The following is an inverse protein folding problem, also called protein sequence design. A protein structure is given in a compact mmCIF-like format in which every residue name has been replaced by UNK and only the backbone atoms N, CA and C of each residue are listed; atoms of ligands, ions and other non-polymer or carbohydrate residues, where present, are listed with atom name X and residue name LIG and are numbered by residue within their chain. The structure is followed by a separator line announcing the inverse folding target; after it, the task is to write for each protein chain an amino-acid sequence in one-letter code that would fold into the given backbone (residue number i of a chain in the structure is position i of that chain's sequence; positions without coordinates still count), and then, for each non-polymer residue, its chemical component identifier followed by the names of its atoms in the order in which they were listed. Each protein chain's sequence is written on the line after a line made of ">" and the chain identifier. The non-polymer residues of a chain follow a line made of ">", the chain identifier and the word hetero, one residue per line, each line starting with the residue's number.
data_IF_489712453591
#
_entry.id   IF_489712453591
#
_cell.length_a   1.000
_cell.length_b   1.000
_cell.length_c   1.000
_cell.angle_alpha   90.00
_cell.angle_beta   90.00
_cell.angle_gamma   90.00
#
_symmetry.space_group_name_H-M   'P 1'
#
loop_
_entity.id
_entity.type
_entity.pdbx_description
1 polymer ?
#
# COMPACT_ATOMS: atom_id res chain seq x y z
N UNK A 1 15.06 -37.86 34.95
CA UNK A 1 15.41 -36.79 34.50
C UNK A 1 16.14 -36.39 33.39
N UNK A 2 16.95 -36.65 33.13
CA UNK A 2 18.01 -35.99 31.56
C UNK A 2 17.27 -36.20 30.64
N UNK A 3 16.30 -37.51 30.17
CA UNK A 3 15.51 -37.97 28.97
C UNK A 3 14.69 -36.57 29.19
N UNK A 4 13.69 -36.18 30.05
CA UNK A 4 12.90 -35.49 29.77
C UNK A 4 13.51 -33.63 29.70
N UNK A 5 14.55 -33.43 29.92
CA UNK A 5 15.32 -32.02 29.49
C UNK A 5 15.85 -32.42 28.32
N UNK A 6 15.98 -33.26 27.98
CA UNK A 6 16.68 -33.00 26.34
C UNK A 6 15.32 -33.51 25.47
N UNK A 7 14.31 -33.36 25.57
CA UNK A 7 12.51 -33.74 24.78
C UNK A 7 12.52 -31.75 25.28
N UNK A 8 12.17 -31.38 25.58
CA UNK A 8 11.91 -29.91 26.28
C UNK A 8 12.76 -28.97 25.49
N UNK A 9 14.53 -29.44 25.38
CA UNK A 9 15.23 -28.80 24.68
C UNK A 9 15.32 -28.94 22.98
N UNK A 10 14.98 -29.70 22.53
CA UNK A 10 14.50 -30.44 21.43
C UNK A 10 13.19 -29.43 20.75
N UNK A 11 12.31 -29.57 21.63
CA UNK A 11 10.88 -29.03 21.46
C UNK A 11 10.81 -27.27 21.04
N UNK A 12 11.99 -26.86 21.84
CA UNK A 12 12.30 -25.39 22.49
C UNK A 12 12.82 -24.92 20.99
N UNK A 13 14.19 -25.76 20.64
CA UNK A 13 14.98 -25.92 19.14
C UNK A 13 13.92 -25.67 18.17
N UNK A 14 13.09 -26.58 18.03
CA UNK A 14 12.04 -27.01 16.93
C UNK A 14 11.20 -25.78 16.67
N UNK A 15 10.62 -25.04 18.23
CA UNK A 15 9.64 -23.99 17.77
C UNK A 15 10.72 -22.61 17.62
N UNK A 16 11.53 -22.49 17.50
CA UNK A 16 12.42 -21.15 17.50
C UNK A 16 12.37 -21.31 15.91
N UNK A 17 12.72 -22.23 15.20
CA UNK A 17 13.08 -22.81 14.05
C UNK A 17 11.70 -22.24 12.90
N UNK A 18 10.44 -22.18 13.85
CA UNK A 18 9.47 -22.07 12.29
C UNK A 18 9.28 -20.30 12.50
N UNK A 19 9.78 -19.32 13.59
CA UNK A 19 9.34 -18.31 13.59
C UNK A 19 10.56 -17.17 12.63
N UNK A 20 11.39 -17.82 11.86
CA UNK A 20 12.12 -16.97 11.04
C UNK A 20 11.90 -17.24 9.69
N UNK A 21 10.99 -17.59 9.00
CA UNK A 21 11.02 -17.58 7.80
C UNK A 21 10.10 -16.36 7.03
N UNK A 22 10.76 -15.14 7.13
CA UNK A 22 10.41 -14.43 6.74
C UNK A 22 10.34 -14.42 5.30
N UNK A 23 10.01 -14.81 4.49
CA UNK A 23 10.11 -14.63 2.55
C UNK A 23 9.74 -13.20 2.31
N UNK A 24 10.59 -12.54 1.56
CA UNK A 24 10.77 -11.38 0.96
C UNK A 24 9.97 -11.74 -0.55
N UNK A 25 9.20 -10.87 -1.13
CA UNK A 25 8.88 -10.97 -2.40
C UNK A 25 9.12 -9.58 -3.23
N UNK A 26 9.75 -9.26 -4.38
CA UNK A 26 10.09 -8.24 -4.53
C UNK A 26 9.51 -7.93 -5.60
N UNK A 27 8.68 -6.67 -5.84
CA UNK A 27 7.36 -5.77 -6.39
C UNK A 27 8.12 -5.46 -7.62
N UNK A 28 8.99 -4.20 -7.82
CA UNK A 28 9.71 -3.62 -8.80
C UNK A 28 10.90 -2.80 -8.64
N UNK A 29 11.31 -1.86 -9.11
CA UNK A 29 11.97 -0.77 -8.80
C UNK A 29 11.03 0.62 -8.51
N UNK A 30 11.56 1.15 -7.63
CA UNK A 30 10.54 2.10 -7.11
C UNK A 30 11.43 3.14 -6.04
N UNK A 31 12.00 3.53 -7.10
CA UNK A 31 13.15 4.70 -6.46
C UNK A 31 12.43 5.93 -6.74
N UNK A 32 12.73 6.51 -5.96
CA UNK A 32 12.78 7.97 -6.46
C UNK A 32 13.96 9.45 -5.24
N UNK A 33 13.67 10.61 -6.04
CA UNK A 33 14.90 11.67 -5.40
C UNK A 33 14.70 12.14 -4.07
N UNK A 34 13.73 11.36 -2.68
CA UNK A 34 13.56 11.92 -1.66
C UNK A 34 12.88 10.16 -0.92
N UNK A 35 12.89 10.52 -0.13
CA UNK A 35 12.52 9.49 1.04
C UNK A 35 10.58 9.23 0.68
N UNK A 36 9.85 9.95 0.06
CA UNK A 36 8.95 9.92 0.18
C UNK A 36 8.19 8.47 -0.47
N UNK A 37 8.50 7.77 -0.50
CA UNK A 37 8.49 6.45 -1.01
C UNK A 37 8.60 5.34 0.17
N UNK A 38 9.45 5.99 1.31
CA UNK A 38 9.53 5.40 2.68
C UNK A 38 9.53 5.88 4.24
N UNK A 39 8.90 7.61 3.73
CA UNK A 39 8.59 8.15 4.92
C UNK A 39 7.83 7.19 5.96
N UNK A 40 8.40 7.77 7.16
CA UNK A 40 7.29 6.89 8.04
C UNK A 40 6.06 7.23 8.35
N UNK A 41 5.36 8.19 7.72
CA UNK A 41 4.06 8.52 7.51
C UNK A 41 3.64 7.91 6.94
N UNK A 42 3.69 7.20 6.02
CA UNK A 42 3.43 6.36 4.95
C UNK A 42 2.45 5.04 5.47
N UNK A 43 1.08 4.84 5.51
CA UNK A 43 0.54 4.19 6.34
C UNK A 43 -0.09 3.05 5.56
N UNK A 44 -0.65 3.81 4.28
CA UNK A 44 -1.78 3.02 3.55
C UNK A 44 -1.01 2.60 1.86
N UNK A 45 0.01 2.71 1.72
CA UNK A 45 0.42 2.14 0.51
C UNK A 45 0.75 0.41 0.08
N UNK A 46 0.27 -0.58 1.02
CA UNK A 46 -0.18 -1.54 1.00
C UNK A 46 -1.13 -2.04 1.34
N UNK A 47 -1.67 -2.53 0.58
CA UNK A 47 -3.28 -2.94 0.79
C UNK A 47 -3.21 -4.54 0.57
N UNK A 48 -4.49 -4.82 1.55
CA UNK A 48 -4.96 -6.68 0.85
C UNK A 48 -6.75 -6.81 1.27
N UNK A 49 -7.36 -7.07 0.07
CA UNK A 49 -8.75 -7.09 -0.55
C UNK A 49 -8.87 -8.63 -0.70
N UNK A 50 -9.80 -9.51 -0.53
CA UNK A 50 -10.27 -10.72 -0.64
C UNK A 50 -9.32 -11.48 -1.47
N UNK A 51 -7.80 -11.80 -0.75
CA UNK A 51 -6.88 -12.74 -1.17
C UNK A 51 -5.70 -11.72 -2.07
N UNK A 52 -6.24 -10.48 -2.50
CA UNK A 52 -5.39 -10.01 -3.44
C UNK A 52 -4.64 -9.04 -2.23
N UNK A 53 -3.15 -8.59 -2.68
CA UNK A 53 -2.36 -7.51 -2.32
C UNK A 53 -2.09 -6.43 -3.47
N UNK A 54 -2.65 -5.09 -2.64
CA UNK A 54 -2.37 -3.63 -3.72
C UNK A 54 -1.77 -2.89 -3.17
N UNK A 55 -0.11 -2.45 -4.14
CA UNK A 55 0.98 -1.85 -3.81
C UNK A 55 1.11 -0.37 -4.37
N UNK A 56 1.02 1.23 -3.91
CA UNK A 56 1.21 2.33 -4.96
C UNK A 56 2.74 2.67 -3.93
N UNK A 57 3.22 3.46 -5.09
CA UNK A 57 5.06 4.18 -4.90
C UNK A 57 4.94 4.73 -6.16
N UNK A 58 6.07 6.19 -5.85
CA UNK A 58 6.77 6.75 -7.21
C UNK A 58 7.73 6.12 -7.90
N UNK A 59 7.85 6.12 -9.27
CA UNK A 59 8.66 5.35 -10.08
C UNK A 59 9.96 6.71 -9.50
N UNK A 60 11.27 6.41 -10.62
CA UNK A 60 12.62 7.50 -10.28
C UNK A 60 12.05 8.96 -11.11
N UNK A 61 10.84 8.39 -12.10
CA UNK A 61 10.23 9.90 -13.27
C UNK A 61 8.89 10.50 -12.29
N UNK A 62 8.79 10.03 -11.34
CA UNK A 62 7.55 10.75 -10.15
C UNK A 62 6.43 10.14 -11.06
N UNK A 63 6.19 9.63 -11.37
CA UNK A 63 4.97 8.80 -11.85
C UNK A 63 4.51 7.84 -10.57
N UNK A 64 3.12 7.97 -10.05
CA UNK A 64 2.17 6.76 -9.18
C UNK A 64 2.44 5.27 -9.73
N UNK A 65 2.90 4.57 -9.68
CA UNK A 65 3.22 3.23 -9.85
C UNK A 65 2.19 2.78 -8.91
N UNK A 66 1.14 1.30 -9.75
CA UNK A 66 0.02 0.81 -8.77
C UNK A 66 0.52 -0.71 -9.02
N UNK A 67 0.43 -1.85 -7.94
CA UNK A 67 0.84 -3.37 -8.16
C UNK A 67 -0.51 -4.04 -7.54
N UNK A 68 -0.56 -5.18 -8.07
CA UNK A 68 -1.49 -5.76 -7.20
C UNK A 68 -0.94 -7.52 -7.72
N UNK A 69 -1.04 -8.15 -6.77
CA UNK A 69 -0.50 -9.86 -6.71
C UNK A 69 -1.70 -10.64 -6.43
N UNK A 70 -2.32 -11.99 -6.29
CA UNK A 70 -2.76 -12.58 -5.52
C UNK A 70 -1.40 -12.92 -4.15
N UNK A 71 -2.16 -13.19 -3.11
CA UNK A 71 -1.24 -13.62 -1.94
C UNK A 71 -0.58 -14.81 -1.93
N UNK A 72 -0.68 -15.40 -2.46
CA UNK A 72 -0.07 -16.73 -2.87
C UNK A 72 0.90 -16.25 -3.78
N UNK A 73 0.89 -15.90 -4.90
CA UNK A 73 1.70 -15.16 -5.73
C UNK A 73 2.95 -14.51 -5.97
N UNK A 74 3.89 -15.01 -5.99
CA UNK A 74 5.20 -14.54 -5.89
C UNK A 74 4.89 -13.21 -7.16
N UNK A 75 4.36 -13.20 -8.36
CA UNK A 75 4.50 -12.44 -9.43
C UNK A 75 3.63 -10.98 -9.12
N UNK A 76 3.99 -9.79 -9.48
CA UNK A 76 3.19 -8.35 -9.15
C UNK A 76 2.78 -8.22 -10.90
N UNK A 77 1.80 -7.57 -11.30
CA UNK A 77 1.23 -7.35 -12.19
C UNK A 77 1.02 -5.51 -11.51
N UNK A 78 2.10 -4.91 -12.85
CA UNK A 78 2.73 -3.49 -12.44
C UNK A 78 2.05 -2.75 -13.55
N UNK A 79 1.44 -1.30 -13.18
CA UNK A 79 0.64 -0.35 -13.67
C UNK A 79 1.41 1.15 -13.37
N UNK A 80 2.06 1.53 -14.29
CA UNK A 80 2.30 3.02 -14.29
C UNK A 80 0.93 3.77 -14.67
N UNK A 81 0.89 4.56 -13.85
CA UNK A 81 -0.52 5.16 -14.16
C UNK A 81 -0.33 6.93 -14.85
N UNK A 82 -0.80 7.14 -15.57
CA UNK A 82 -1.21 8.89 -16.55
C UNK A 82 -0.39 9.75 -15.39
N UNK A 83 -0.39 9.78 -13.66
CA UNK A 83 -0.60 10.38 -12.97
C UNK A 83 0.79 10.55 -12.07
N UNK A 84 1.43 12.14 -12.11
CA UNK A 84 2.75 12.41 -11.38
C UNK A 84 2.32 12.90 -10.13
N UNK A 85 3.55 12.83 -9.19
CA UNK A 85 3.80 13.37 -8.44
C UNK A 85 4.97 14.42 -7.45
N UNK A 86 4.76 15.35 -7.13
CA UNK A 86 6.06 16.83 -6.65
C UNK A 86 7.29 15.12 -5.77
N UNK A 87 8.11 14.43 -6.01
CA UNK A 87 8.85 13.88 -5.69
C UNK A 87 10.08 14.05 -4.76
N UNK A 88 10.21 15.24 -4.95
CA UNK A 88 10.77 16.67 -4.47
C UNK A 88 11.08 16.43 -2.84
N UNK A 89 9.61 16.28 -2.52
CA UNK A 89 8.83 16.67 -0.78
C UNK A 89 8.16 15.19 -0.64
N UNK A 90 9.04 15.04 0.42
CA UNK A 90 8.85 13.69 1.42
C UNK A 90 6.85 13.79 2.08
N UNK A 91 6.66 14.62 1.30
CA UNK A 91 4.91 14.85 2.23
C UNK A 91 4.22 14.24 1.49
N UNK A 92 4.84 14.74 0.41
CA UNK A 92 4.08 13.71 -0.90
C UNK A 92 3.43 12.50 -1.15
N UNK A 93 3.14 12.17 -0.04
CA UNK A 93 3.32 10.38 0.14
C UNK A 93 1.84 9.85 -0.71
N UNK A 94 1.55 8.81 -0.99
CA UNK A 94 0.68 7.78 -1.70
C UNK A 94 -0.17 7.04 -0.20
N UNK A 95 -1.56 7.33 -0.34
CA UNK A 95 -2.45 6.78 0.22
C UNK A 95 -3.37 6.09 -0.38
N UNK A 96 -3.67 4.82 0.02
CA UNK A 96 -5.15 3.80 -0.72
C UNK A 96 -5.49 3.24 -0.28
N UNK A 97 -6.78 2.52 -0.68
CA UNK A 97 -7.83 1.67 0.28
C UNK A 97 -8.51 1.25 -1.37
N UNK A 98 -8.89 -0.32 -0.74
CA UNK A 98 -10.04 -0.50 -1.82
C UNK A 98 -11.20 -0.89 -1.06
N UNK A 99 -12.57 -0.39 -1.81
CA UNK A 99 -13.90 -0.42 -1.34
C UNK A 99 -14.37 -2.11 -1.07
N UNK A 100 -15.66 -1.68 -0.94
CA UNK A 100 -16.56 -3.51 -0.37
C UNK A 100 -16.47 -4.01 -1.63
N UNK A 101 -17.35 -3.06 -2.48
CA UNK A 101 -17.10 -3.52 -4.10
C UNK A 101 -15.72 -3.92 -4.79
N UNK A 102 -14.73 -3.66 -4.36
CA UNK A 102 -13.36 -4.24 -4.81
C UNK A 102 -12.72 -3.01 -5.77
N UNK A 103 -13.29 -1.56 -5.93
CA UNK A 103 -12.69 -0.34 -6.48
C UNK A 103 -11.54 -0.02 -5.74
N UNK A 104 -10.27 0.34 -6.26
CA UNK A 104 -9.54 1.20 -5.98
C UNK A 104 -9.31 2.73 -5.42
N UNK A 105 -9.06 3.39 -4.38
CA UNK A 105 -9.33 4.43 -4.03
C UNK A 105 -7.56 5.11 -3.67
N UNK A 106 -7.85 6.11 -4.57
CA UNK A 106 -5.93 6.49 -4.25
C UNK A 106 -5.79 8.00 -4.28
N UNK A 107 -4.80 8.35 -2.91
CA UNK A 107 -4.61 10.01 -2.88
C UNK A 107 -3.26 10.29 -2.98
N UNK A 108 -2.68 10.64 -4.00
CA UNK A 108 -1.41 11.28 -3.49
C UNK A 108 -1.61 12.93 -3.83
N UNK A 109 0.25 12.90 -3.86
CA UNK A 109 1.02 14.39 -4.23
C UNK A 109 0.28 15.56 -3.81
N UNK A 110 0.10 15.53 -2.41
CA UNK A 110 -0.68 16.52 -1.66
C UNK A 110 0.24 16.92 -0.31
N UNK A 111 0.42 18.08 -0.26
CA UNK A 111 0.74 19.11 0.29
C UNK A 111 0.68 20.62 0.55
N UNK A 112 -0.53 20.81 1.42
CA UNK A 112 -0.69 22.31 1.18
C UNK A 112 -1.40 23.00 0.11
N UNK A 113 -2.08 22.14 -0.59
CA UNK A 113 -3.02 22.26 -1.64
C UNK A 113 -4.54 20.87 -2.04
N UNK A 114 -5.17 21.21 -2.79
CA UNK A 114 -6.60 20.76 -3.23
C UNK A 114 -5.81 19.31 -3.21
N UNK A 115 -6.42 17.98 -2.25
CA UNK A 115 -6.54 16.87 -2.45
C UNK A 115 -6.20 16.02 -4.09
N UNK A 116 -4.85 15.59 -4.28
CA UNK A 116 -5.29 14.82 -5.60
C UNK A 116 -5.64 13.09 -4.97
N UNK A 117 -7.30 13.19 -5.50
CA UNK A 117 -7.82 11.79 -5.09
C UNK A 117 -8.54 11.21 -6.66
N UNK A 118 -8.11 9.99 -7.33
CA UNK A 118 -8.20 9.00 -7.91
C UNK A 118 -9.32 7.61 -7.93
N UNK A 119 -10.46 7.41 -8.44
CA UNK A 119 -11.00 5.95 -8.17
C UNK A 119 -10.59 5.26 -9.37
N UNK A 120 -10.41 3.59 -9.46
CA UNK A 120 -10.24 2.84 -10.36
C UNK A 120 -11.27 2.71 -11.12
N UNK A 121 -11.06 2.74 -12.19
CA UNK A 121 -12.34 2.62 -13.54
C UNK A 121 -13.12 1.41 -13.40
N UNK A 122 -12.49 0.27 -12.11
CA UNK A 122 -13.99 -1.60 -12.18
C UNK A 122 -13.02 -1.78 -11.04
N UNK A 123 -14.05 -3.03 -10.56
CA UNK A 123 -13.16 -3.49 -9.25
C UNK A 123 -12.40 -4.25 -10.07
N UNK A 124 -10.82 -4.30 -8.77
CA UNK A 124 -9.25 -4.89 -9.10
C UNK A 124 -8.69 -4.15 -10.32
N UNK A 125 -9.20 -2.92 -10.85
CA UNK A 125 -8.52 -2.48 -12.08
C UNK A 125 -7.52 -1.50 -11.52
N UNK A 126 -6.03 -1.76 -11.69
CA UNK A 126 -5.03 -0.57 -11.54
C UNK A 126 -5.20 0.62 -12.38
N UNK A 127 -5.87 0.95 -12.96
CA UNK A 127 -6.04 1.91 -14.02
C UNK A 127 -7.30 3.08 -13.15
N UNK A 128 -6.58 4.41 -13.40
CA UNK A 128 -7.09 5.42 -12.46
C UNK A 128 -8.11 5.79 -13.44
N UNK A 129 -9.24 6.17 -12.97
CA UNK A 129 -10.29 7.79 -13.69
C UNK A 129 -9.03 9.03 -13.46
N UNK A 130 -10.56 9.77 -13.65
CA UNK A 130 -10.07 11.01 -13.91
C UNK A 130 -10.09 11.37 -12.14
N UNK A 131 -9.33 13.27 -12.02
CA UNK A 131 -8.80 13.45 -10.53
C UNK A 131 -10.77 13.90 -9.82
N UNK A 132 -10.96 13.60 -9.28
CA UNK A 132 -12.13 13.68 -8.38
C UNK A 132 -12.21 14.90 -6.96
N UNK A 133 -13.09 15.73 -6.68
CA UNK A 133 -12.50 16.21 -5.19
C UNK A 133 -13.55 15.07 -4.63
N UNK A 134 -12.21 15.21 -3.44
CA UNK A 134 -12.65 14.40 -2.13
C UNK A 134 -13.56 14.92 -1.04
N UNK A 135 -12.61 16.26 -1.08
CA UNK A 135 -12.70 17.27 0.48
C UNK A 135 -13.02 18.21 -0.80
N UNK A 136 -13.44 19.50 0.03
CA UNK A 136 -13.78 21.15 -0.34
C UNK A 136 -12.72 22.35 0.36
N UNK A 137 -11.82 22.06 0.83
CA UNK A 137 -10.55 22.12 1.44
C UNK A 137 -9.46 22.04 1.11
N UNK A 138 -8.81 22.39 1.10
CA UNK A 138 -7.02 22.45 1.29
C UNK A 138 -6.54 21.88 2.71
N UNK A 139 -5.98 20.37 2.26
CA UNK A 139 -5.67 20.03 3.59
C UNK A 139 -4.13 19.67 3.71
N UNK A 140 -3.04 19.60 5.08
CA UNK A 140 -1.83 19.62 4.82
C UNK A 140 -1.35 18.53 4.30
N UNK A 141 -1.67 17.36 4.81
CA UNK A 141 -1.50 16.20 4.41
C UNK A 141 -2.51 14.80 4.68
N UNK A 142 -2.58 14.15 3.80
CA UNK A 142 -3.78 13.17 3.94
C UNK A 142 -3.10 11.56 4.29
N UNK A 143 -2.88 11.20 5.33
CA UNK A 143 -2.09 10.22 5.71
C UNK A 143 -3.32 8.83 5.75
N UNK A 144 -4.40 8.69 5.82
CA UNK A 144 -5.31 7.75 5.89
C UNK A 144 -6.47 8.02 4.63
N UNK A 145 -6.66 7.36 4.13
CA UNK A 145 -7.75 6.90 2.79
C UNK A 145 -8.38 5.43 3.79
N UNK A 146 -9.43 6.05 4.68
CA UNK A 146 -10.65 4.77 5.45
C UNK A 146 -11.50 5.09 4.77
N UNK A 147 -12.20 3.82 4.47
CA UNK A 147 -13.77 3.93 3.71
C UNK A 147 -14.57 4.30 4.97
N UNK A 148 -15.34 5.39 4.27
CA UNK A 148 -16.48 5.58 4.85
C UNK A 148 -17.73 4.86 5.12
N UNK A 149 -17.41 3.70 5.76
CA UNK A 149 -18.41 2.48 5.36
C UNK A 149 -19.18 2.41 6.88
N UNK A 150 -18.53 3.00 8.15
CA UNK A 150 -19.26 3.48 9.07
C UNK A 150 -20.52 4.14 9.20
N UNK A 151 -20.92 4.35 7.93
CA UNK A 151 -21.89 4.80 8.30
C UNK A 151 -23.63 4.65 7.87
N UNK A 152 -23.31 3.22 7.51
CA UNK A 152 -24.40 2.36 7.20
C UNK A 152 -24.52 0.81 8.03
N UNK A 153 -24.05 0.97 9.42
CA UNK A 153 -24.61 -0.26 10.57
C UNK A 153 -24.80 0.60 11.41
N UNK A 154 -26.03 1.16 11.62
CA UNK A 154 -26.76 1.84 12.54
C UNK A 154 -28.07 1.47 12.49
#
# INVERSE_FOLDING_TARGET
>A
MMKRILLLTFLLISVSAVCLSQRLVEVAKGYSCTSVNTAVFRNNSLVTHKGEQYISYYDAEGYLVLGKRKLKSKKWTIHRTQYKGNVKDAHNIISMMVDGEGYLHVSFDHHGHKLNYCRGIAPGSLELGEKMPMTGVDAVSYTHLRAHETGRNL
#
